data_IF_463607267494
#
_entry.id   IF_463607267494
#
_cell.length_a   1.000
_cell.length_b   1.000
_cell.length_c   1.000
_cell.angle_alpha   90.00
_cell.angle_beta   90.00
_cell.angle_gamma   90.00
#
_symmetry.space_group_name_H-M   'P 1'
#
loop_
_entity.id
_entity.type
_entity.pdbx_description
1 polymer ?
#
# COMPACT_ATOMS: atom_id res chain seq x y z
N UNK A 1 15.38 -81.26 -10.00
CA UNK A 1 16.59 -80.92 -10.09
C UNK A 1 16.60 -79.00 -10.35
N UNK A 2 16.67 -78.97 -8.78
CA UNK A 2 18.40 -78.17 -8.79
C UNK A 2 18.43 -76.83 -9.24
N UNK A 3 18.14 -75.79 -8.76
CA UNK A 3 19.50 -74.66 -7.75
C UNK A 3 20.50 -74.69 -8.72
N UNK A 4 20.85 -73.49 -9.11
CA UNK A 4 21.40 -72.46 -8.09
C UNK A 4 21.80 -71.10 -8.61
N UNK A 5 21.63 -69.77 -7.78
CA UNK A 5 21.56 -68.26 -7.87
C UNK A 5 23.48 -67.83 -8.00
N UNK A 6 23.16 -66.72 -8.76
CA UNK A 6 24.26 -65.57 -8.08
C UNK A 6 23.86 -64.56 -8.54
N UNK A 7 23.43 -63.58 -7.63
CA UNK A 7 24.17 -62.28 -6.86
C UNK A 7 24.59 -61.34 -7.77
N UNK A 8 24.41 -59.84 -7.74
CA UNK A 8 25.15 -58.75 -8.14
C UNK A 8 24.61 -57.59 -7.06
N UNK A 9 25.27 -56.93 -6.45
CA UNK A 9 23.96 -55.91 -5.87
C UNK A 9 25.14 -54.80 -6.45
N UNK A 10 24.72 -53.75 -6.63
CA UNK A 10 25.27 -52.66 -5.90
C UNK A 10 24.24 -51.23 -6.76
N UNK A 11 23.26 -50.50 -5.21
CA UNK A 11 24.05 -49.33 -4.97
C UNK A 11 22.66 -48.55 -4.88
N UNK A 12 22.09 -47.75 -3.84
CA UNK A 12 21.85 -46.50 -3.73
C UNK A 12 22.31 -45.20 -3.82
N UNK A 13 22.02 -44.28 -4.09
CA UNK A 13 22.54 -42.89 -3.83
C UNK A 13 21.30 -41.94 -3.86
N UNK A 14 20.92 -41.26 -3.34
CA UNK A 14 20.67 -40.36 -2.78
C UNK A 14 21.31 -39.05 -3.88
N UNK A 15 20.04 -38.07 -4.00
CA UNK A 15 20.58 -36.77 -3.84
C UNK A 15 20.00 -35.64 -4.61
N UNK A 16 19.34 -35.07 -4.67
CA UNK A 16 19.48 -33.31 -5.02
C UNK A 16 18.91 -32.88 -6.87
N UNK A 17 17.97 -32.07 -6.93
CA UNK A 17 17.55 -30.86 -5.95
C UNK A 17 15.83 -30.44 -6.67
N UNK A 18 15.20 -30.35 -5.75
CA UNK A 18 14.42 -29.02 -5.37
C UNK A 18 15.29 -28.00 -5.14
N UNK A 19 14.70 -27.30 -5.98
CA UNK A 19 15.08 -25.53 -5.70
C UNK A 19 15.07 -24.86 -7.20
N UNK A 20 13.81 -24.08 -7.50
CA UNK A 20 13.79 -23.27 -8.84
C UNK A 20 12.54 -22.30 -8.31
N UNK A 21 11.63 -22.05 -7.62
CA UNK A 21 10.40 -21.24 -7.76
C UNK A 21 10.12 -20.76 -6.71
N UNK A 22 11.06 -20.22 -5.65
CA UNK A 22 10.96 -19.12 -4.53
C UNK A 22 11.98 -17.77 -4.89
N UNK A 23 11.81 -17.56 -6.06
CA UNK A 23 12.53 -15.88 -5.95
C UNK A 23 11.58 -15.09 -6.50
N UNK A 24 10.24 -15.43 -6.93
CA UNK A 24 9.33 -14.53 -7.12
C UNK A 24 8.59 -14.18 -6.00
N UNK A 25 8.31 -14.68 -5.19
CA UNK A 25 7.61 -14.38 -3.60
C UNK A 25 8.36 -13.73 -2.69
N UNK A 26 9.57 -13.13 -3.31
CA UNK A 26 10.65 -12.61 -2.29
C UNK A 26 10.63 -11.28 -2.87
N UNK A 27 10.73 -10.94 -4.27
CA UNK A 27 10.72 -9.77 -4.46
C UNK A 27 8.72 -8.63 -4.07
N UNK A 28 8.58 -9.35 -3.91
CA UNK A 28 7.08 -8.80 -2.88
C UNK A 28 7.09 -8.31 -1.29
N UNK A 29 8.13 -8.81 -0.91
CA UNK A 29 8.54 -8.13 0.34
C UNK A 29 9.37 -6.99 0.55
N UNK A 30 10.16 -7.31 -0.32
CA UNK A 30 10.74 -5.84 -0.54
C UNK A 30 9.97 -4.00 -0.59
N UNK A 31 8.80 -4.04 -1.22
CA UNK A 31 8.25 -3.01 -1.34
C UNK A 31 7.95 -2.21 -0.12
N UNK A 32 7.35 -3.19 1.02
CA UNK A 32 6.88 -2.97 2.19
C UNK A 32 8.16 -1.91 3.17
N UNK A 33 9.51 -2.01 2.59
CA UNK A 33 10.38 -1.01 3.59
C UNK A 33 10.23 0.59 2.86
N UNK A 34 9.12 1.49 2.58
CA UNK A 34 9.24 2.54 2.96
C UNK A 34 9.72 3.11 4.15
N UNK A 35 11.14 2.68 3.90
CA UNK A 35 12.11 3.97 4.99
C UNK A 35 11.89 4.29 6.22
N UNK A 36 11.41 3.25 7.07
CA UNK A 36 12.05 2.67 9.08
C UNK A 36 11.27 4.20 9.22
N UNK A 37 9.97 4.77 8.83
CA UNK A 37 9.30 6.04 9.61
C UNK A 37 7.98 5.38 9.71
N UNK A 38 7.92 5.61 11.12
CA UNK A 38 6.62 5.13 11.68
C UNK A 38 5.57 6.27 11.61
N UNK A 39 4.53 5.73 10.90
CA UNK A 39 3.14 6.01 10.41
C UNK A 39 2.16 6.85 11.14
N UNK A 40 1.84 8.17 11.27
CA UNK A 40 1.31 8.94 12.33
C UNK A 40 -0.07 8.20 12.15
N UNK A 41 -0.70 7.88 13.38
CA UNK A 41 -1.80 8.18 13.52
C UNK A 41 -2.92 8.68 13.84
N UNK A 42 -3.51 9.35 12.45
CA UNK A 42 -4.84 10.12 12.76
C UNK A 42 -5.94 10.06 12.29
N UNK A 43 -7.01 10.83 12.87
CA UNK A 43 -8.58 10.71 12.55
C UNK A 43 -8.50 11.92 11.32
N UNK A 44 -9.22 11.09 10.25
CA UNK A 44 -9.52 11.42 8.84
C UNK A 44 -10.44 12.80 8.93
N UNK A 45 -11.36 12.62 9.53
CA UNK A 45 -11.97 13.79 9.83
C UNK A 45 -11.50 14.76 10.01
N UNK A 46 -11.03 14.95 11.11
CA UNK A 46 -10.04 16.59 11.77
C UNK A 46 -8.80 16.82 11.15
N UNK A 47 -8.12 15.78 10.83
CA UNK A 47 -7.14 16.01 9.34
C UNK A 47 -7.84 16.66 8.15
N UNK A 48 -8.46 16.58 7.60
CA UNK A 48 -9.36 17.09 6.49
C UNK A 48 -9.48 18.25 7.00
N UNK A 49 -10.37 18.70 7.78
CA UNK A 49 -10.97 20.15 8.62
C UNK A 49 -9.76 21.30 8.90
N UNK A 50 -8.76 20.68 9.69
CA UNK A 50 -7.14 21.34 9.73
C UNK A 50 -7.34 21.69 8.89
N UNK A 51 -6.64 20.79 6.90
CA UNK A 51 -5.95 20.54 5.85
C UNK A 51 -6.80 21.77 5.13
N UNK A 52 -8.17 21.91 5.36
CA UNK A 52 -8.88 22.76 4.54
C UNK A 52 -8.91 24.08 5.25
N UNK A 53 -8.53 24.15 6.58
CA UNK A 53 -8.52 25.75 7.14
C UNK A 53 -7.02 26.39 6.97
N UNK A 54 -6.21 25.62 6.96
CA UNK A 54 -4.80 25.81 6.68
C UNK A 54 -5.01 26.60 4.94
N UNK A 55 -5.52 26.05 3.89
CA UNK A 55 -5.71 26.07 2.59
C UNK A 55 -6.80 27.32 2.34
N UNK A 56 -7.12 27.49 3.01
CA UNK A 56 -8.29 29.22 3.39
C UNK A 56 -7.77 30.45 3.80
N UNK A 57 -6.52 29.97 5.00
CA UNK A 57 -5.73 30.94 5.11
C UNK A 57 -4.74 31.30 4.34
N UNK A 58 -4.13 30.39 3.22
CA UNK A 58 -3.03 30.64 2.02
C UNK A 58 -3.98 31.47 0.91
N UNK A 59 -5.05 31.67 0.86
CA UNK A 59 -6.44 32.07 -0.20
C UNK A 59 -6.60 31.24 -1.37
N UNK A 60 -6.72 29.83 -0.78
CA UNK A 60 -6.84 28.72 -1.61
C UNK A 60 -5.83 28.60 -2.65
N UNK A 61 -4.33 28.63 -2.90
CA UNK A 61 -3.76 28.59 -3.46
C UNK A 61 -3.07 26.64 -2.62
N UNK A 62 -3.03 25.62 -3.68
CA UNK A 62 -2.56 24.64 -3.06
C UNK A 62 -1.01 24.49 -2.36
N UNK A 63 -1.36 23.78 -0.92
CA UNK A 63 -0.08 23.77 -0.46
C UNK A 63 0.68 22.26 -0.75
N UNK A 64 2.18 22.17 -1.26
CA UNK A 64 2.79 21.09 -1.28
C UNK A 64 3.54 20.79 0.02
N UNK A 65 2.67 19.82 1.16
CA UNK A 65 3.18 19.55 2.60
C UNK A 65 4.51 18.46 2.10
N UNK A 66 5.39 18.36 2.93
CA UNK A 66 6.50 17.56 3.26
C UNK A 66 5.78 16.01 3.26
N UNK A 67 5.70 15.36 2.25
CA UNK A 67 5.08 13.83 2.19
C UNK A 67 5.03 13.61 4.25
N UNK A 68 4.18 13.86 4.44
CA UNK A 68 4.30 13.38 6.02
C UNK A 68 3.54 12.18 6.12
N UNK A 69 4.32 11.10 7.03
CA UNK A 69 3.40 9.73 6.66
C UNK A 69 2.44 9.67 7.72
N UNK A 70 1.30 9.38 7.45
CA UNK A 70 -0.08 9.26 7.69
C UNK A 70 -0.36 8.00 7.96
N UNK A 71 -1.57 7.36 8.98
CA UNK A 71 -2.44 6.10 8.73
C UNK A 71 -3.04 6.75 9.01
N UNK A 72 -4.66 5.92 8.59
CA UNK A 72 -6.17 6.50 9.02
C UNK A 72 -7.31 5.25 8.48
N UNK A 73 -8.05 5.46 9.74
CA UNK A 73 -9.20 4.22 8.97
C UNK A 73 -9.98 4.89 7.89
N UNK A 74 -10.47 4.38 7.27
CA UNK A 74 -11.72 4.69 6.64
C UNK A 74 -12.40 3.92 5.44
N UNK A 75 -13.54 4.21 4.85
CA UNK A 75 -14.10 3.04 4.22
C UNK A 75 -13.83 2.94 2.66
N UNK A 76 -13.49 1.98 1.70
CA UNK A 76 -13.25 1.98 0.51
C UNK A 76 -14.65 2.28 -0.03
N UNK A 77 -15.33 3.63 -1.01
CA UNK A 77 -16.12 3.95 -1.75
C UNK A 77 -16.06 3.22 -2.90
N UNK A 78 -14.83 3.60 -3.45
CA UNK A 78 -14.87 3.15 -5.00
C UNK A 78 -13.62 2.25 -5.00
N UNK A 79 -13.08 1.35 -6.31
CA UNK A 79 -12.10 0.72 -5.88
C UNK A 79 -10.83 1.10 -6.62
N UNK A 80 -9.56 1.41 -6.96
CA UNK A 80 -8.77 2.07 -7.57
C UNK A 80 -9.23 1.67 -8.96
N UNK A 81 -8.95 2.55 -9.45
CA UNK A 81 -8.74 2.84 -11.33
C UNK A 81 -7.85 4.03 -11.93
N UNK A 82 -7.39 3.50 -12.92
CA UNK A 82 -5.89 4.12 -13.90
C UNK A 82 -6.42 5.30 -13.50
N UNK A 83 -5.24 6.18 -13.60
CA UNK A 83 -5.51 7.10 -14.07
C UNK A 83 -4.11 8.09 -13.95
N UNK A 84 -3.73 8.98 -15.45
CA UNK A 84 -2.58 9.40 -15.47
C UNK A 84 -2.44 10.41 -14.26
N UNK A 85 -1.67 10.60 -13.25
CA UNK A 85 -1.37 10.93 -11.83
C UNK A 85 -0.04 12.35 -12.33
N UNK A 86 0.34 12.53 -13.53
CA UNK A 86 1.76 14.07 -13.31
C UNK A 86 1.92 14.42 -12.30
N UNK A 87 1.53 15.16 -11.76
CA UNK A 87 0.79 16.24 -10.64
C UNK A 87 1.40 15.55 -9.08
N UNK A 88 1.53 14.31 -9.30
CA UNK A 88 1.53 13.51 -7.68
C UNK A 88 3.63 13.66 -7.82
N UNK A 89 3.71 12.97 -8.98
CA UNK A 89 5.19 12.94 -9.75
C UNK A 89 5.79 14.19 -8.42
N UNK A 90 5.41 15.07 -9.29
CA UNK A 90 5.95 16.52 -9.01
C UNK A 90 6.24 16.78 -7.27
N UNK A 91 5.25 16.65 -6.79
CA UNK A 91 5.23 16.95 -5.06
C UNK A 91 5.93 16.08 -4.85
N UNK A 92 6.27 14.29 -5.05
CA UNK A 92 7.03 13.47 -4.37
C UNK A 92 8.74 13.70 -4.94
N UNK A 93 8.79 14.31 -5.57
CA UNK A 93 10.14 15.01 -5.87
C UNK A 93 10.34 16.04 -5.34
N UNK A 94 9.69 16.84 -5.05
CA UNK A 94 9.70 18.07 -3.86
C UNK A 94 10.22 17.56 -2.53
N UNK A 95 9.47 16.77 -2.32
CA UNK A 95 9.26 16.08 -0.79
C UNK A 95 10.67 14.84 -0.93
N UNK A 96 11.46 14.46 -1.91
CA UNK A 96 12.71 13.81 -1.86
C UNK A 96 12.23 12.62 -1.89
N UNK A 97 11.43 12.05 -2.11
CA UNK A 97 10.99 10.20 -1.54
C UNK A 97 11.47 9.72 -2.75
N UNK A 98 12.19 8.83 -2.27
CA UNK A 98 13.13 8.02 -3.23
C UNK A 98 13.21 6.36 -2.42
N UNK A 99 13.02 5.19 -3.09
CA UNK A 99 13.00 5.29 -4.61
C UNK A 99 11.02 6.31 -5.00
N UNK A 100 11.50 6.50 -5.88
CA UNK A 100 9.46 6.99 -6.43
C UNK A 100 8.68 6.19 -6.85
N UNK A 101 7.63 5.99 -5.42
CA UNK A 101 6.62 5.02 -5.89
C UNK A 101 5.86 5.10 -7.19
N UNK A 102 5.59 3.86 -7.90
CA UNK A 102 4.47 3.73 -9.10
C UNK A 102 3.23 3.77 -8.25
N UNK A 103 3.06 5.65 -8.78
CA UNK A 103 1.85 5.78 -8.50
C UNK A 103 0.91 6.05 -9.89
N UNK A 104 -0.18 4.53 -10.27
CA UNK A 104 -0.96 5.18 -11.25
C UNK A 104 -2.47 4.57 -11.33
N UNK A 105 -2.74 4.77 -10.14
CA UNK A 105 -4.18 4.79 -9.53
C UNK A 105 -4.87 5.60 -8.33
N UNK A 106 -5.87 6.01 -8.75
CA UNK A 106 -7.00 6.58 -8.08
C UNK A 106 -8.12 6.12 -7.55
N UNK A 107 -8.24 5.81 -6.00
CA UNK A 107 -9.43 5.90 -5.61
C UNK A 107 -10.46 6.78 -4.59
N UNK A 108 -11.40 6.12 -4.12
CA UNK A 108 -12.01 7.25 -3.26
C UNK A 108 -12.17 6.58 -1.93
N UNK A 109 -12.19 7.08 -0.55
CA UNK A 109 -12.55 6.34 0.60
C UNK A 109 -13.40 8.04 1.02
N UNK A 110 -13.83 6.77 1.93
CA UNK A 110 -14.84 8.14 3.08
C UNK A 110 -14.71 7.65 4.78
N UNK A 111 -14.84 8.98 5.07
CA UNK A 111 -14.78 9.17 6.31
C UNK A 111 -15.74 8.42 7.82
N UNK A 112 -15.01 8.66 8.96
CA UNK A 112 -16.39 8.36 9.30
C UNK A 112 -17.93 9.02 9.49
N UNK A 113 -17.19 10.44 9.49
CA UNK A 113 -18.51 11.45 9.13
C UNK A 113 -18.77 11.58 7.68
N UNK A 114 -18.64 10.87 6.84
CA UNK A 114 -18.74 10.15 5.80
C UNK A 114 -18.60 10.98 4.69
N UNK A 115 -17.33 11.73 4.76
CA UNK A 115 -16.51 12.59 3.99
C UNK A 115 -16.21 11.96 2.74
N UNK A 116 -15.92 12.02 1.43
CA UNK A 116 -15.69 11.31 0.34
C UNK A 116 -14.03 12.00 0.08
N UNK A 117 -12.86 11.25 0.18
CA UNK A 117 -11.91 11.87 -0.49
C UNK A 117 -11.18 11.21 -1.14
N UNK A 118 -10.49 11.97 -2.09
CA UNK A 118 -9.88 11.08 -3.09
C UNK A 118 -8.49 11.17 -2.67
N UNK A 119 -8.04 9.44 -2.91
CA UNK A 119 -6.32 8.98 -2.54
C UNK A 119 -5.46 8.24 -3.90
N UNK A 120 -4.69 8.37 -3.95
CA UNK A 120 -3.76 7.95 -4.79
C UNK A 120 -3.34 6.64 -3.88
N UNK A 121 -3.22 5.89 -5.22
CA UNK A 121 -2.80 4.49 -4.53
C UNK A 121 -1.52 4.47 -5.55
N UNK A 122 -0.35 3.66 -4.50
CA UNK A 122 0.82 2.72 -5.40
C UNK A 122 0.38 1.57 -5.95
N UNK A 123 0.91 1.00 -6.93
CA UNK A 123 0.61 0.06 -8.06
C UNK A 123 0.32 -1.06 -7.45
N UNK A 124 1.18 -1.62 -6.27
CA UNK A 124 1.22 -2.81 -5.46
C UNK A 124 0.08 -2.96 -4.27
N UNK A 125 0.04 -1.84 -3.79
CA UNK A 125 -1.49 -1.46 -3.06
C UNK A 125 -2.27 -1.83 -3.83
N UNK A 126 -2.73 -1.11 -5.22
CA UNK A 126 -3.41 -1.24 -5.64
C UNK A 126 -4.16 -2.66 -6.70
N UNK A 127 -3.13 -3.08 -6.68
CA UNK A 127 -3.44 -4.47 -7.01
C UNK A 127 -4.12 -5.27 -5.46
N UNK A 128 -3.25 -5.33 -4.63
CA UNK A 128 -3.77 -6.12 -3.50
C UNK A 128 -4.77 -5.61 -3.00
N UNK A 129 -5.35 -4.14 -3.26
CA UNK A 129 -6.89 -4.00 -2.49
C UNK A 129 -8.16 -4.32 -3.72
N UNK A 130 -7.73 -4.23 -5.01
CA UNK A 130 -8.54 -5.29 -5.72
C UNK A 130 -9.00 -6.53 -5.30
N UNK A 131 -8.15 -7.56 -4.85
CA UNK A 131 -8.25 -8.53 -4.27
C UNK A 131 -8.27 -8.85 -3.27
N UNK A 132 -8.21 -8.15 -1.78
CA UNK A 132 -8.55 -8.33 -0.73
C UNK A 132 -9.14 -7.57 0.06
N UNK A 133 -10.05 -6.37 -0.55
CA UNK A 133 -10.96 -5.47 -0.18
C UNK A 133 -12.22 -5.29 -0.88
N UNK A 134 -13.10 -5.48 -0.22
CA UNK A 134 -14.26 -5.52 -1.29
C UNK A 134 -14.80 -3.73 -0.90
N UNK A 135 -15.56 -3.55 -1.69
CA UNK A 135 -16.01 -2.15 -2.18
C UNK A 135 -16.83 -1.71 -0.68
N UNK A 136 -16.46 -1.11 -0.14
CA UNK A 136 -17.80 -0.34 1.20
C UNK A 136 -17.12 -1.07 2.21
N UNK A 137 -16.09 -1.52 2.01
CA UNK A 137 -15.34 -2.58 3.37
C UNK A 137 -14.30 -1.16 3.87
N UNK A 138 -14.46 -1.56 5.50
CA UNK A 138 -13.20 -0.66 6.29
C UNK A 138 -11.85 -1.38 6.03
N UNK A 139 -10.92 -0.66 6.02
CA UNK A 139 -9.58 -0.83 6.37
C UNK A 139 -8.51 0.44 7.02
N UNK A 140 -7.97 0.10 7.67
CA UNK A 140 -6.65 1.12 7.75
C UNK A 140 -5.90 1.33 6.54
N UNK A 141 -5.49 2.82 6.43
CA UNK A 141 -4.70 3.13 5.34
C UNK A 141 -3.03 3.50 5.86
N UNK A 142 -2.24 3.47 5.38
CA UNK A 142 -0.64 3.66 5.39
C UNK A 142 -0.31 4.32 4.43
N UNK A 143 -0.25 5.63 4.62
CA UNK A 143 0.58 6.42 3.69
C UNK A 143 1.08 7.84 3.68
N UNK A 144 1.04 9.25 2.60
CA UNK A 144 1.79 9.72 2.56
C UNK A 144 0.78 11.31 2.30
N UNK A 145 0.94 12.06 2.99
CA UNK A 145 -0.05 13.17 2.95
C UNK A 145 1.29 14.61 2.22
N UNK A 146 0.52 14.25 0.93
CA UNK A 146 1.68 14.90 -0.33
C UNK A 146 1.28 16.43 -0.35
N UNK A 147 -0.22 17.03 -0.69
CA UNK A 147 -0.34 17.97 -0.39
C UNK A 147 -1.63 18.16 0.09
N UNK A 148 -2.29 20.16 0.17
CA UNK A 148 -3.56 20.46 0.43
C UNK A 148 -4.10 21.27 -0.51
N UNK A 149 -5.49 21.12 -0.66
CA UNK A 149 -6.15 22.20 -1.37
C UNK A 149 -7.53 22.34 -1.41
N UNK A 150 -8.40 23.09 -1.74
CA UNK A 150 -9.10 23.70 -1.41
C UNK A 150 -10.44 22.51 -1.35
N UNK A 151 -10.53 21.23 -1.53
CA UNK A 151 -11.23 20.22 -0.96
C UNK A 151 -10.80 19.58 -0.12
N UNK A 152 -9.60 19.43 0.28
CA UNK A 152 -8.99 18.66 1.25
C UNK A 152 -7.35 18.21 1.15
N UNK A 153 -6.83 16.98 1.68
CA UNK A 153 -5.90 16.77 1.68
C UNK A 153 -5.64 16.20 0.26
N UNK A 154 -4.64 15.40 -0.33
CA UNK A 154 -4.13 14.76 -1.05
C UNK A 154 -3.43 13.68 -0.62
N UNK A 155 -3.81 12.25 -0.24
CA UNK A 155 -3.18 11.34 0.36
C UNK A 155 -3.07 10.40 -0.46
N UNK A 156 -1.42 9.98 -0.49
CA UNK A 156 -1.21 8.88 -1.15
C UNK A 156 -0.83 7.34 -0.54
N UNK A 157 -1.79 6.18 -1.13
CA UNK A 157 -1.81 5.34 0.00
C UNK A 157 -0.57 4.48 -0.47
N UNK A 158 0.33 3.56 -0.01
CA UNK A 158 1.42 2.45 0.02
C UNK A 158 0.82 1.12 0.72
N UNK A 159 0.23 1.48 1.56
CA UNK A 159 -0.23 0.14 2.48
C UNK A 159 -1.44 0.33 2.86
N UNK A 160 -2.38 -0.78 3.42
CA UNK A 160 -3.59 -1.00 3.92
C UNK A 160 -3.68 -2.15 5.10
N UNK A 161 -4.48 -2.32 5.49
CA UNK A 161 -4.69 -3.48 6.49
C UNK A 161 -6.44 -3.54 6.79
N UNK A 162 -7.10 -4.11 6.24
CA UNK A 162 -8.58 -4.40 6.31
C UNK A 162 -8.95 -4.76 7.82
N UNK A 163 -10.38 -4.19 8.27
CA UNK A 163 -10.64 -4.12 9.53
C UNK A 163 -11.17 -5.39 10.01
N UNK A 164 -10.88 -6.42 10.70
CA UNK A 164 -11.02 -7.55 11.29
C UNK A 164 -9.83 -8.36 10.99
N UNK A 165 -8.43 -7.95 10.16
CA UNK A 165 -7.10 -8.58 10.57
C UNK A 165 -6.42 -8.19 11.44
N UNK A 166 -6.71 -7.22 12.54
CA UNK A 166 -6.01 -6.48 13.53
C UNK A 166 -5.75 -7.77 14.54
N UNK A 167 -6.07 -8.93 14.49
CA UNK A 167 -6.25 -10.03 15.49
C UNK A 167 -5.45 -11.12 14.98
N UNK A 168 -3.85 -11.14 15.28
CA UNK A 168 -3.34 -12.10 14.75
C UNK A 168 -1.66 -11.89 15.37
N UNK A 169 -1.24 -11.15 16.23
CA UNK A 169 -0.08 -11.34 16.68
C UNK A 169 -0.34 -11.18 18.36
N UNK A 170 -0.61 -13.10 18.96
CA UNK A 170 0.10 -13.02 20.26
C UNK A 170 1.21 -14.03 20.01
#
# INVERSE_FOLDING_TARGET
>A
MAAVATMGACTQKEKSEVTDQNQAARSAKEGAKAAGREFEAIELDRFIEREIADVGEFKGRKLVKMAVPVSFAARMKRRPEEKQMTYIYTALEVADIRPLPEVGHRMFVESKEGRIVPVYVEKQAAARLVEELAEGAEARFSGYHVYSYSKGPALLVVDFVPAGREEGVR
#
